data_IF_611212068260
#
_entry.id   IF_611212068260
#
_cell.length_a   1.000
_cell.length_b   1.000
_cell.length_c   1.000
_cell.angle_alpha   90.00
_cell.angle_beta   90.00
_cell.angle_gamma   90.00
#
_symmetry.space_group_name_H-M   'P 1'
#
loop_
_entity.id
_entity.type
_entity.pdbx_description
1 polymer ?
#
# COMPACT_ATOMS: atom_id res chain seq x y z
N UNK A 1 10.78 51.31 -8.68
CA UNK A 1 9.21 51.78 -8.58
C UNK A 1 9.20 50.40 -9.43
N UNK A 2 8.15 49.07 -9.10
CA UNK A 2 7.20 48.75 -10.46
C UNK A 2 8.28 47.75 -11.11
N UNK A 3 7.80 45.94 -10.38
CA UNK A 3 6.96 45.12 -11.60
C UNK A 3 6.50 45.40 -13.06
N UNK A 4 6.86 43.89 -13.86
CA UNK A 4 6.49 42.78 -13.18
C UNK A 4 6.98 42.07 -14.49
N UNK A 5 6.89 41.01 -13.82
CA UNK A 5 6.12 39.16 -14.39
C UNK A 5 7.24 38.44 -15.69
N UNK A 6 8.25 38.12 -14.89
CA UNK A 6 8.60 36.46 -15.73
C UNK A 6 8.07 35.30 -15.13
N UNK A 7 7.17 34.65 -15.68
CA UNK A 7 6.18 33.49 -15.27
C UNK A 7 6.70 32.36 -15.95
N UNK A 8 8.18 31.87 -14.93
CA UNK A 8 8.37 30.68 -14.86
C UNK A 8 7.75 29.11 -14.64
N UNK A 9 7.69 28.70 -15.82
CA UNK A 9 6.47 27.68 -15.58
C UNK A 9 7.48 26.28 -14.29
N UNK A 10 6.74 26.70 -13.31
CA UNK A 10 6.92 25.40 -12.16
C UNK A 10 6.85 24.26 -12.76
N UNK A 11 7.67 23.25 -12.61
CA UNK A 11 7.10 21.99 -13.10
C UNK A 11 6.66 21.46 -11.85
N UNK A 12 5.32 21.21 -11.65
CA UNK A 12 4.55 20.37 -10.57
C UNK A 12 4.60 18.94 -10.23
N UNK A 13 6.06 18.82 -9.92
CA UNK A 13 5.47 16.91 -9.98
C UNK A 13 4.73 16.48 -8.74
N UNK A 14 3.58 15.77 -9.54
CA UNK A 14 2.50 15.65 -9.32
C UNK A 14 2.82 14.30 -8.69
N UNK A 15 2.69 13.83 -7.54
CA UNK A 15 3.46 12.59 -6.52
C UNK A 15 1.53 12.13 -6.24
N UNK A 16 0.84 11.49 -6.77
CA UNK A 16 -0.32 11.00 -7.19
C UNK A 16 -0.04 9.22 -6.45
N UNK A 17 -0.45 9.80 -5.00
CA UNK A 17 -0.73 8.79 -4.26
C UNK A 17 -1.98 7.76 -4.81
N UNK A 18 -2.48 6.81 -4.17
CA UNK A 18 -3.34 6.27 -4.05
C UNK A 18 -4.49 6.75 -4.60
N UNK A 19 -5.22 7.00 -3.13
CA UNK A 19 -6.08 8.23 -2.84
C UNK A 19 -6.98 8.99 -3.86
N UNK A 20 -5.40 9.66 -4.87
CA UNK A 20 -5.67 10.60 -5.81
C UNK A 20 -6.90 10.01 -7.19
N UNK A 21 -6.15 8.99 -7.32
CA UNK A 21 -6.65 7.95 -8.73
C UNK A 21 -7.90 7.86 -8.36
N UNK A 22 -9.10 7.30 -7.17
CA UNK A 22 -9.92 7.60 -6.97
C UNK A 22 -10.66 8.63 -7.50
N UNK A 23 -10.52 10.10 -6.51
CA UNK A 23 -11.08 10.86 -7.07
C UNK A 23 -11.28 11.60 -8.48
N UNK A 24 -10.25 10.97 -9.48
CA UNK A 24 -10.18 11.69 -10.66
C UNK A 24 -11.22 10.32 -11.47
N UNK A 25 -11.12 9.41 -10.80
CA UNK A 25 -11.83 8.18 -11.46
C UNK A 25 -13.27 8.72 -11.32
N UNK A 26 -14.00 9.03 -10.47
CA UNK A 26 -15.52 9.42 -10.42
C UNK A 26 -15.47 11.01 -10.93
N UNK A 27 -14.61 12.03 -11.30
CA UNK A 27 -15.05 12.73 -12.28
C UNK A 27 -14.79 12.52 -13.89
N UNK A 28 -13.62 11.63 -14.32
CA UNK A 28 -14.01 11.04 -15.58
C UNK A 28 -15.69 10.22 -15.83
N UNK A 29 -15.98 9.53 -15.27
CA UNK A 29 -17.29 8.88 -15.04
C UNK A 29 -18.12 9.50 -15.41
N UNK A 30 -18.46 10.53 -14.70
CA UNK A 30 -19.52 11.46 -14.64
C UNK A 30 -19.84 12.21 -16.22
N UNK A 31 -18.86 12.39 -17.30
CA UNK A 31 -18.72 12.64 -18.41
C UNK A 31 -19.25 11.90 -19.74
N UNK A 32 -18.88 10.86 -19.10
CA UNK A 32 -18.73 9.55 -20.54
C UNK A 32 -20.30 9.21 -20.88
N UNK A 33 -21.02 9.01 -19.42
CA UNK A 33 -22.51 9.13 -19.83
C UNK A 33 -23.34 10.02 -21.00
N UNK A 34 -22.66 11.11 -20.73
CA UNK A 34 -23.26 11.83 -22.28
C UNK A 34 -23.05 12.20 -23.51
N UNK A 35 -22.22 11.23 -23.72
CA UNK A 35 -21.59 11.14 -24.99
C UNK A 35 -22.21 9.86 -26.12
N UNK A 36 -22.75 8.72 -25.55
CA UNK A 36 -22.95 7.86 -26.34
C UNK A 36 -23.91 7.87 -26.49
N UNK A 37 -25.11 9.01 -27.14
CA UNK A 37 -26.09 9.03 -27.64
C UNK A 37 -26.41 9.21 -28.99
N UNK A 38 -25.61 9.42 -29.74
CA UNK A 38 -25.03 9.65 -31.14
C UNK A 38 -23.93 8.94 -31.83
N UNK A 39 -24.36 8.33 -32.65
CA UNK A 39 -23.79 8.08 -34.24
C UNK A 39 -24.37 6.20 -34.38
N UNK A 40 -25.27 6.22 -35.33
CA UNK A 40 -25.62 5.19 -36.09
C UNK A 40 -25.41 5.60 -37.70
N UNK A 41 -24.79 4.20 -38.75
CA UNK A 41 -25.03 4.53 -39.94
C UNK A 41 -24.08 3.83 -40.86
N UNK A 42 -24.78 2.55 -41.19
CA UNK A 42 -24.36 2.55 -42.79
C UNK A 42 -23.36 1.71 -43.45
N UNK A 43 -23.56 0.13 -43.71
CA UNK A 43 -22.17 -0.53 -44.39
C UNK A 43 -22.46 -0.50 -46.14
N UNK A 44 -20.93 -0.24 -46.16
CA UNK A 44 -20.44 -1.15 -47.86
C UNK A 44 -19.84 -1.92 -47.85
N UNK A 45 -19.81 -3.21 -48.71
CA UNK A 45 -19.10 -3.83 -49.50
C UNK A 45 -18.84 -3.36 -50.74
N UNK A 46 -17.49 -3.88 -51.70
CA UNK A 46 -17.01 -4.20 -53.01
C UNK A 46 -16.03 -5.14 -52.73
N UNK A 47 -16.49 -6.26 -53.68
CA UNK A 47 -15.27 -7.37 -53.97
C UNK A 47 -14.24 -7.02 -54.96
N UNK A 48 -13.42 -7.65 -55.05
CA UNK A 48 -12.73 -8.20 -56.61
C UNK A 48 -11.40 -9.16 -56.01
N UNK A 49 -11.53 -9.90 -57.17
CA UNK A 49 -10.66 -11.40 -57.67
C UNK A 49 -8.93 -10.96 -57.79
N UNK A 50 -8.07 -12.04 -57.50
CA UNK A 50 -8.24 -13.19 -57.13
C UNK A 50 -6.57 -13.97 -57.08
N UNK A 51 -6.37 -15.45 -56.63
CA UNK A 51 -5.21 -16.19 -56.96
C UNK A 51 -5.63 -17.02 -56.53
N UNK A 52 -5.63 -18.16 -56.77
CA UNK A 52 -5.38 -19.67 -55.55
C UNK A 52 -4.19 -20.20 -55.14
N UNK A 53 -4.39 -20.90 -54.11
CA UNK A 53 -3.44 -22.00 -53.89
C UNK A 53 -4.72 -22.57 -52.73
N UNK A 54 -5.43 -23.65 -53.32
CA UNK A 54 -6.64 -23.94 -52.95
C UNK A 54 -6.53 -24.68 -51.20
N UNK A 55 -4.73 -25.44 -50.86
CA UNK A 55 -4.97 -26.19 -49.76
C UNK A 55 -4.21 -25.60 -48.74
N UNK A 56 -3.41 -24.87 -49.40
CA UNK A 56 -2.94 -23.68 -48.11
C UNK A 56 -4.10 -22.35 -47.84
N UNK A 57 -5.25 -22.33 -48.83
CA UNK A 57 -6.30 -21.10 -48.42
C UNK A 57 -6.75 -21.76 -47.40
N UNK A 58 -7.33 -22.77 -47.23
CA UNK A 58 -8.34 -23.57 -47.10
C UNK A 58 -7.49 -23.77 -45.45
N UNK A 59 -6.33 -23.88 -45.59
CA UNK A 59 -5.51 -24.33 -44.09
C UNK A 59 -5.75 -22.73 -43.30
N UNK A 60 -4.86 -21.80 -44.13
CA UNK A 60 -5.57 -20.93 -43.60
C UNK A 60 -6.40 -20.33 -42.89
N UNK A 61 -7.58 -20.52 -43.92
CA UNK A 61 -9.07 -19.95 -43.59
C UNK A 61 -9.64 -20.28 -42.42
N UNK A 62 -9.33 -21.78 -42.06
CA UNK A 62 -9.38 -22.91 -40.72
C UNK A 62 -8.16 -22.38 -39.86
N UNK A 63 -7.11 -21.88 -39.77
CA UNK A 63 -6.45 -21.41 -38.93
C UNK A 63 -7.07 -19.84 -38.51
N UNK A 64 -7.48 -18.95 -39.45
CA UNK A 64 -7.45 -17.91 -39.72
C UNK A 64 -9.02 -17.92 -38.54
N UNK A 65 -9.77 -18.71 -38.89
CA UNK A 65 -11.40 -18.98 -38.30
C UNK A 65 -11.30 -19.22 -36.68
N UNK A 66 -10.00 -20.22 -36.62
CA UNK A 66 -9.43 -20.63 -35.38
C UNK A 66 -9.13 -19.36 -34.88
N UNK A 67 -7.54 -18.70 -35.38
CA UNK A 67 -7.14 -17.68 -35.13
C UNK A 67 -8.60 -16.52 -34.40
N UNK A 68 -9.63 -16.02 -35.46
CA UNK A 68 -10.80 -15.73 -34.89
C UNK A 68 -11.53 -16.30 -34.21
N UNK A 69 -11.66 -17.06 -33.98
CA UNK A 69 -12.44 -18.21 -32.58
C UNK A 69 -12.00 -18.06 -31.07
N UNK A 70 -10.77 -17.98 -30.99
CA UNK A 70 -9.67 -17.53 -30.25
C UNK A 70 -9.59 -16.10 -30.30
N UNK A 71 -9.73 -15.17 -31.16
CA UNK A 71 -9.56 -13.85 -30.46
C UNK A 71 -10.97 -13.55 -30.39
N UNK A 72 -11.79 -14.02 -30.90
CA UNK A 72 -13.61 -13.66 -30.37
C UNK A 72 -13.84 -14.14 -28.86
N UNK A 73 -12.56 -15.25 -28.72
CA UNK A 73 -12.88 -15.74 -27.20
C UNK A 73 -11.90 -14.79 -26.21
N UNK A 74 -10.99 -14.21 -27.10
CA UNK A 74 -9.79 -13.06 -26.58
C UNK A 74 -10.46 -11.66 -26.81
N UNK A 75 -11.80 -11.02 -26.97
CA UNK A 75 -12.22 -9.91 -26.42
C UNK A 75 -11.85 -10.01 -24.97
N UNK A 76 -11.22 -8.39 -24.83
CA UNK A 76 -10.69 -8.54 -23.55
C UNK A 76 -12.00 -7.71 -22.91
N UNK A 77 -13.46 -8.25 -22.41
CA UNK A 77 -14.39 -7.98 -22.31
C UNK A 77 -15.53 -8.54 -22.09
N UNK A 78 -15.07 -10.26 -21.94
CA UNK A 78 -16.32 -10.77 -21.32
C UNK A 78 -16.02 -10.97 -19.93
N UNK A 79 -17.02 -10.94 -19.12
CA UNK A 79 -17.47 -11.02 -18.00
C UNK A 79 -17.01 -12.64 -17.22
N UNK A 80 -16.08 -13.09 -17.72
CA UNK A 80 -15.98 -14.67 -17.50
C UNK A 80 -14.83 -14.56 -16.36
N UNK A 81 -14.82 -13.47 -16.13
CA UNK A 81 -13.97 -13.90 -14.73
C UNK A 81 -14.52 -13.22 -13.48
N UNK A 82 -15.72 -12.77 -13.82
CA UNK A 82 -16.33 -12.08 -12.47
C UNK A 82 -17.84 -13.19 -12.16
N UNK A 83 -17.34 -13.72 -11.05
CA UNK A 83 -17.90 -14.48 -10.49
C UNK A 83 -19.26 -14.26 -10.09
N UNK A 84 -20.50 -15.15 -10.74
CA UNK A 84 -21.93 -14.54 -9.66
C UNK A 84 -21.94 -14.86 -8.33
N UNK A 85 -22.87 -14.31 -7.74
CA UNK A 85 -23.32 -14.93 -6.00
C UNK A 85 -23.14 -16.52 -5.94
N UNK A 86 -23.76 -16.93 -6.70
CA UNK A 86 -23.84 -18.43 -6.63
C UNK A 86 -22.10 -19.15 -6.69
N UNK A 87 -21.29 -18.61 -7.72
CA UNK A 87 -19.94 -19.11 -7.95
C UNK A 87 -19.33 -18.84 -6.78
N UNK A 88 -19.61 -17.09 -6.16
CA UNK A 88 -18.87 -16.95 -4.92
C UNK A 88 -18.82 -17.90 -3.77
N UNK A 89 -19.66 -18.09 -3.83
CA UNK A 89 -20.82 -19.19 -2.50
C UNK A 89 -19.81 -20.64 -2.93
N UNK A 90 -19.68 -20.94 -4.20
CA UNK A 90 -18.96 -22.24 -4.39
C UNK A 90 -17.40 -22.37 -4.10
N UNK A 91 -17.28 -21.11 -4.25
CA UNK A 91 -15.52 -21.06 -3.59
C UNK A 91 -15.63 -20.82 -2.20
N UNK A 92 -16.15 -19.76 -1.77
CA UNK A 92 -16.17 -19.92 -0.43
C UNK A 92 -16.38 -21.59 0.35
N UNK A 93 -17.31 -22.08 0.04
CA UNK A 93 -17.86 -23.63 0.24
C UNK A 93 -16.20 -24.44 -0.32
N UNK A 94 -15.76 -24.25 -0.71
CA UNK A 94 -14.40 -24.82 -1.03
C UNK A 94 -13.25 -24.83 -0.71
N UNK A 95 -12.59 -23.51 0.28
CA UNK A 95 -12.38 -22.87 0.57
C UNK A 95 -12.62 -22.95 2.41
N UNK A 96 -14.17 -23.00 2.39
CA UNK A 96 -14.22 -23.51 4.23
C UNK A 96 -13.98 -25.40 4.36
N UNK A 97 -13.99 -25.98 3.21
CA UNK A 97 -14.42 -27.47 3.57
C UNK A 97 -13.14 -28.01 2.96
N UNK A 98 -11.91 -27.79 1.72
CA UNK A 98 -10.60 -28.33 2.23
C UNK A 98 -9.91 -28.45 2.92
N UNK A 99 -9.30 -29.49 2.70
CA UNK A 99 -7.93 -29.20 3.61
C UNK A 99 -6.65 -29.55 2.66
N UNK A 100 -6.38 -29.16 1.79
CA UNK A 100 -5.55 -30.13 0.39
C UNK A 100 -5.51 -28.36 -0.10
N UNK A 101 -3.89 -28.03 0.05
CA UNK A 101 -3.45 -26.82 0.00
C UNK A 101 -3.11 -26.61 -1.46
N UNK A 102 -3.43 -27.02 -2.23
CA UNK A 102 -3.44 -27.03 -3.92
C UNK A 102 -4.84 -26.37 -4.57
N UNK A 103 -6.21 -27.22 -3.51
CA UNK A 103 -7.44 -26.73 -3.93
C UNK A 103 -7.68 -25.10 -3.02
N UNK A 104 -7.24 -24.98 -1.77
CA UNK A 104 -7.62 -23.76 -1.03
C UNK A 104 -6.27 -22.63 -1.76
N UNK A 105 -5.66 -22.72 -2.48
CA UNK A 105 -4.38 -21.94 -3.41
C UNK A 105 -5.48 -21.41 -4.32
N UNK A 106 -6.13 -22.34 -5.18
CA UNK A 106 -6.66 -21.99 -6.62
C UNK A 106 -7.76 -21.21 -6.08
N UNK A 107 -8.21 -21.98 -4.77
CA UNK A 107 -9.69 -21.17 -4.59
C UNK A 107 -9.83 -19.58 -4.34
N UNK A 108 -8.55 -19.66 -2.72
CA UNK A 108 -8.53 -18.00 -2.88
C UNK A 108 -7.51 -17.05 -3.90
N UNK A 109 -7.05 -17.79 -4.90
CA UNK A 109 -6.84 -16.72 -6.01
C UNK A 109 -7.98 -16.27 -6.89
N UNK A 110 -8.54 -17.20 -6.91
CA UNK A 110 -10.29 -16.99 -7.69
C UNK A 110 -10.79 -16.03 -6.98
N UNK A 111 -11.09 -16.36 -5.82
CA UNK A 111 -11.65 -15.14 -4.87
C UNK A 111 -11.58 -13.90 -4.43
N UNK A 112 -9.58 -13.78 -3.99
CA UNK A 112 -9.28 -12.82 -4.54
C UNK A 112 -9.03 -11.82 -5.81
N UNK A 113 -9.11 -12.77 -6.80
CA UNK A 113 -9.47 -11.79 -7.85
C UNK A 113 -10.68 -11.03 -8.19
N UNK A 114 -11.94 -11.59 -7.17
CA UNK A 114 -13.33 -10.77 -7.47
C UNK A 114 -13.08 -9.91 -6.17
N UNK A 115 -13.05 -10.44 -4.92
CA UNK A 115 -12.89 -9.54 -4.13
C UNK A 115 -11.56 -7.70 -4.65
N UNK A 116 -11.58 -7.94 -5.38
CA UNK A 116 -11.05 -6.65 -6.03
C UNK A 116 -12.06 -5.77 -6.77
N UNK A 117 -13.03 -6.79 -7.14
CA UNK A 117 -13.92 -5.68 -7.65
C UNK A 117 -15.09 -4.81 -6.45
N UNK A 118 -15.51 -3.52 -6.31
CA UNK A 118 -16.19 -3.76 -5.09
C UNK A 118 -17.50 -3.90 -4.75
N UNK A 119 -18.72 -4.31 -5.86
CA UNK A 119 -19.71 -4.80 -5.91
C UNK A 119 -19.54 -6.24 -4.81
N UNK A 120 -18.51 -7.09 -5.19
CA UNK A 120 -18.01 -8.36 -5.26
C UNK A 120 -17.72 -8.28 -3.58
N UNK A 121 -16.98 -7.18 -3.07
CA UNK A 121 -16.84 -6.84 -1.30
C UNK A 121 -17.75 -6.96 -0.56
N UNK A 122 -18.78 -6.54 -1.04
CA UNK A 122 -20.41 -6.90 -0.54
C UNK A 122 -20.84 -8.26 -0.49
N UNK A 123 -20.98 -8.80 -1.61
CA UNK A 123 -21.47 -10.17 -1.76
C UNK A 123 -20.63 -11.03 -1.12
N UNK A 124 -19.25 -10.78 -0.93
CA UNK A 124 -18.61 -12.15 -0.10
C UNK A 124 -18.36 -12.15 1.23
N UNK A 125 -18.81 -10.57 1.56
CA UNK A 125 -18.95 -10.42 3.04
C UNK A 125 -20.61 -10.91 3.42
N UNK A 126 -21.79 -10.46 2.48
CA UNK A 126 -22.49 -10.84 2.90
C UNK A 126 -22.94 -12.60 2.67
N UNK A 127 -22.43 -13.47 2.20
CA UNK A 127 -22.36 -14.81 2.01
C UNK A 127 -21.20 -14.92 3.25
N UNK A 128 -20.47 -14.50 3.75
CA UNK A 128 -20.00 -15.18 5.00
C UNK A 128 -18.46 -15.36 5.24
N UNK A 129 -18.17 -14.88 4.09
CA UNK A 129 -16.66 -14.99 3.56
C UNK A 129 -15.60 -14.11 3.96
N UNK A 130 -15.59 -13.13 4.86
CA UNK A 130 -14.60 -12.78 5.99
C UNK A 130 -14.15 -13.77 7.38
N UNK A 131 -15.25 -13.84 7.41
CA UNK A 131 -14.43 -15.00 8.82
C UNK A 131 -13.93 -16.60 8.10
N UNK A 132 -14.52 -17.14 7.01
CA UNK A 132 -14.14 -18.00 6.38
C UNK A 132 -13.05 -17.81 5.54
N UNK A 133 -12.82 -16.21 5.22
CA UNK A 133 -10.92 -16.16 5.08
C UNK A 133 -10.00 -16.17 6.06
N UNK A 134 -10.55 -15.39 7.15
CA UNK A 134 -9.88 -15.27 8.33
C UNK A 134 -9.37 -16.31 8.64
N UNK A 135 -9.98 -17.36 9.20
CA UNK A 135 -9.85 -18.68 9.64
C UNK A 135 -8.67 -19.45 8.64
N UNK A 136 -8.50 -18.98 7.27
CA UNK A 136 -7.11 -20.14 6.69
C UNK A 136 -5.89 -19.25 7.74
N UNK A 137 -5.75 -18.38 8.55
CA UNK A 137 -4.55 -17.58 8.46
C UNK A 137 -3.83 -18.21 9.79
N UNK A 138 -4.90 -19.08 10.10
CA UNK A 138 -4.51 -20.71 10.63
C UNK A 138 -3.66 -21.89 10.61
N UNK A 139 -3.35 -21.48 9.17
CA UNK A 139 -2.32 -22.73 8.42
C UNK A 139 -1.25 -22.76 8.56
N UNK A 140 -0.08 -23.82 8.51
CA UNK A 140 1.35 -24.05 8.24
C UNK A 140 1.42 -23.61 6.94
N UNK A 141 0.39 -23.63 5.91
CA UNK A 141 1.05 -23.40 4.32
C UNK A 141 1.93 -21.94 4.29
N UNK A 142 2.19 -21.39 3.74
CA UNK A 142 2.90 -20.23 4.13
C UNK A 142 2.30 -20.01 2.51
N UNK A 143 2.07 -20.49 1.48
CA UNK A 143 1.29 -20.61 0.24
C UNK A 143 0.06 -20.12 0.60
N UNK A 144 -0.81 -20.42 1.41
CA UNK A 144 -1.55 -20.63 1.32
C UNK A 144 -2.06 -19.09 2.53
N UNK A 145 -1.40 -19.27 3.49
CA UNK A 145 -1.75 -18.18 4.16
C UNK A 145 -1.24 -17.08 3.80
N UNK A 146 -0.62 -16.57 2.38
CA UNK A 146 -0.20 -15.44 1.50
C UNK A 146 -1.70 -15.23 0.78
N UNK A 147 -2.23 -16.04 -0.01
CA UNK A 147 -3.31 -16.04 -0.56
C UNK A 147 -4.31 -15.40 0.10
N UNK A 148 -4.33 -15.76 1.21
CA UNK A 148 -5.58 -15.52 2.46
C UNK A 148 -5.72 -14.42 2.45
N UNK A 149 -4.68 -13.59 3.07
CA UNK A 149 -4.10 -12.27 3.77
C UNK A 149 -4.15 -11.42 2.07
N UNK A 150 -3.92 -11.85 1.18
CA UNK A 150 -4.41 -10.95 -0.41
C UNK A 150 -5.53 -10.76 0.04
N UNK A 151 -6.37 -11.60 -0.40
CA UNK A 151 -7.51 -12.10 -0.37
C UNK A 151 -8.78 -10.69 0.81
N UNK A 152 -8.09 -10.89 1.97
CA UNK A 152 -8.31 -10.26 2.95
C UNK A 152 -8.33 -8.51 2.77
N UNK A 153 -6.98 -8.43 2.17
CA UNK A 153 -6.15 -7.26 2.04
C UNK A 153 -7.45 -6.42 0.72
N UNK A 154 -8.12 -7.11 -0.19
CA UNK A 154 -8.73 -6.43 -1.19
C UNK A 154 -9.68 -6.07 -0.37
N UNK A 155 -10.52 -7.41 0.20
CA UNK A 155 -11.97 -6.71 0.96
C UNK A 155 -11.80 -5.71 2.22
N UNK A 156 -10.46 -5.35 2.38
CA UNK A 156 -10.46 -4.08 3.30
C UNK A 156 -10.27 -2.98 2.75
N UNK A 157 -10.32 -2.79 1.59
CA UNK A 157 -10.51 -1.40 1.00
C UNK A 157 -12.25 -0.91 1.30
N UNK A 158 -12.99 -1.86 1.81
CA UNK A 158 -14.45 -1.92 1.94
C UNK A 158 -14.54 -1.47 3.31
N UNK A 159 -14.83 0.21 4.25
CA UNK A 159 -15.35 0.79 5.61
C UNK A 159 -15.84 -0.71 6.26
N UNK A 160 -16.71 -1.15 5.23
CA UNK A 160 -17.61 -2.21 6.56
C UNK A 160 -17.06 -3.21 6.90
N UNK A 161 -16.01 -3.62 5.50
CA UNK A 161 -15.61 -5.10 5.95
C UNK A 161 -14.20 -4.48 7.26
N UNK A 162 -14.07 -3.94 6.69
CA UNK A 162 -12.90 -3.04 8.00
C UNK A 162 -13.58 -3.17 9.09
N UNK A 163 -14.26 -2.93 9.49
CA UNK A 163 -15.25 -2.81 10.76
C UNK A 163 -14.70 -4.71 11.29
N UNK A 164 -15.73 -5.02 10.43
CA UNK A 164 -15.78 -6.65 10.72
C UNK A 164 -14.36 -7.31 10.91
N UNK A 165 -13.71 -7.22 10.40
CA UNK A 165 -11.82 -7.29 9.63
C UNK A 165 -11.10 -6.74 11.64
N UNK A 166 -11.66 -5.90 11.95
CA UNK A 166 -11.00 -5.10 12.92
C UNK A 166 -10.09 -6.52 14.42
N UNK A 167 -11.27 -7.56 14.49
CA UNK A 167 -11.06 -8.56 15.43
C UNK A 167 -9.89 -9.43 14.95
N UNK A 168 -9.64 -9.25 13.52
CA UNK A 168 -8.08 -10.39 13.03
C UNK A 168 -7.01 -9.49 13.14
N UNK A 169 -6.98 -7.97 13.33
CA UNK A 169 -5.95 -7.08 13.46
C UNK A 169 -4.62 -7.82 14.32
N UNK A 170 -4.95 -7.77 15.26
CA UNK A 170 -3.93 -8.31 16.52
C UNK A 170 -2.99 -9.81 15.83
N UNK A 171 -4.34 -10.75 15.30
CA UNK A 171 -3.46 -12.26 14.92
C UNK A 171 -2.56 -11.58 13.61
N UNK A 172 -3.06 -10.88 12.68
CA UNK A 172 -2.49 -10.55 11.61
C UNK A 172 -0.74 -9.54 11.95
N UNK A 173 -1.01 -9.01 12.48
CA UNK A 173 0.01 -8.23 12.93
C UNK A 173 1.12 -9.01 13.89
N UNK A 174 0.49 -9.62 14.84
CA UNK A 174 1.70 -11.14 15.21
C UNK A 174 2.05 -11.75 14.31
N UNK A 175 1.05 -12.53 13.40
CA UNK A 175 1.67 -13.11 12.26
C UNK A 175 2.65 -12.67 11.08
N UNK A 176 2.46 -11.40 10.96
CA UNK A 176 3.16 -10.72 10.01
C UNK A 176 4.26 -10.19 10.37
N UNK A 177 5.45 -10.42 12.25
CA UNK A 177 5.82 -9.81 12.32
C UNK A 177 7.08 -10.58 12.90
N UNK A 178 5.84 -12.19 13.29
CA UNK A 178 6.82 -13.35 13.52
C UNK A 178 7.44 -14.17 12.53
N UNK A 179 6.38 -14.07 11.03
CA UNK A 179 6.66 -14.52 9.42
C UNK A 179 8.19 -14.02 9.37
N UNK A 180 8.53 -14.91 8.38
CA UNK A 180 10.30 -15.17 8.37
C UNK A 180 10.23 -13.52 7.12
N UNK A 181 11.45 -13.21 7.42
CA UNK A 181 12.11 -11.52 7.17
C UNK A 181 11.68 -11.51 5.61
N UNK A 182 11.33 -10.93 5.05
CA UNK A 182 10.77 -10.77 3.35
C UNK A 182 10.24 -11.50 3.13
N UNK A 183 9.34 -12.30 3.72
CA UNK A 183 8.33 -13.77 3.24
C UNK A 183 7.47 -12.69 2.08
N UNK A 184 6.77 -13.59 1.58
CA UNK A 184 5.28 -12.81 1.09
C UNK A 184 4.40 -13.12 1.72
N UNK A 185 4.23 -13.78 2.62
CA UNK A 185 3.56 -14.20 3.86
C UNK A 185 3.34 -12.39 4.81
N UNK A 186 4.89 -11.98 5.22
CA UNK A 186 4.74 -10.97 5.62
C UNK A 186 4.45 -9.78 4.83
N UNK A 187 5.05 -9.64 3.46
CA UNK A 187 4.92 -8.48 2.63
C UNK A 187 2.98 -8.45 2.66
N UNK A 188 2.51 -9.44 2.24
CA UNK A 188 1.23 -9.17 2.15
C UNK A 188 0.13 -9.26 3.67
N UNK A 189 1.06 -9.57 5.34
CA UNK A 189 0.31 -9.10 6.05
C UNK A 189 0.45 -7.46 6.35
N UNK A 190 1.57 -6.74 5.70
CA UNK A 190 2.30 -5.37 5.77
C UNK A 190 0.78 -4.77 5.01
N UNK A 191 0.75 -5.26 3.99
CA UNK A 191 -0.21 -4.45 3.06
C UNK A 191 -1.66 -4.60 3.38
N UNK A 192 -1.92 -5.54 4.04
CA UNK A 192 -3.45 -5.46 4.78
C UNK A 192 -3.32 -4.55 5.87
N UNK A 193 -2.70 -4.34 6.79
CA UNK A 193 -2.20 -3.98 8.19
C UNK A 193 -2.13 -2.56 7.23
N UNK A 194 -1.43 -2.03 6.08
CA UNK A 194 -1.23 -0.35 5.77
C UNK A 194 -3.02 -0.12 5.46
N UNK A 195 -3.64 -1.01 4.62
CA UNK A 195 -4.98 -0.88 4.18
C UNK A 195 -6.02 -0.50 5.80
N UNK A 196 -5.98 -1.62 6.54
CA UNK A 196 -6.86 -1.14 7.84
C UNK A 196 -6.69 -0.05 8.36
N UNK A 197 -4.97 0.56 8.27
CA UNK A 197 -4.57 1.74 8.90
C UNK A 197 -5.18 3.26 8.17
N UNK A 198 -5.57 2.82 6.88
CA UNK A 198 -5.96 4.40 6.30
C UNK A 198 -6.97 5.06 7.05
N UNK A 199 -7.57 4.48 7.55
CA UNK A 199 -8.33 5.36 8.96
C UNK A 199 -7.94 5.48 10.27
N UNK A 200 -7.94 6.56 10.83
CA UNK A 200 -7.65 6.95 12.36
C UNK A 200 -8.43 5.49 13.29
N UNK A 201 -10.04 5.13 13.16
CA UNK A 201 -10.23 4.06 14.07
C UNK A 201 -9.27 2.94 14.41
N UNK A 202 -8.96 2.18 13.92
CA UNK A 202 -8.16 0.69 13.99
C UNK A 202 -6.49 1.12 14.74
N UNK A 203 -5.81 2.41 14.43
CA UNK A 203 -4.51 2.54 14.58
C UNK A 203 -4.23 2.14 15.76
N UNK A 204 -4.65 2.66 16.76
CA UNK A 204 -4.60 2.12 18.20
C UNK A 204 -4.44 0.71 18.69
N UNK A 205 -4.76 -0.30 18.24
CA UNK A 205 -4.69 -1.76 17.85
C UNK A 205 -3.29 -2.20 17.64
N UNK A 206 -2.09 -1.13 17.15
CA UNK A 206 -1.03 -1.22 16.99
C UNK A 206 0.02 -1.03 17.47
N UNK A 207 -0.43 0.11 18.63
CA UNK A 207 0.38 0.58 19.60
C UNK A 207 1.43 -0.01 19.65
N UNK A 208 1.13 -1.13 20.54
CA UNK A 208 1.95 -2.26 21.25
C UNK A 208 3.06 -2.82 20.20
N UNK A 209 2.86 -3.14 19.06
CA UNK A 209 3.84 -3.49 18.20
C UNK A 209 4.57 -2.53 17.15
N UNK A 210 4.37 -1.52 17.52
CA UNK A 210 5.01 -0.22 16.82
C UNK A 210 6.84 -0.20 16.86
N UNK A 211 7.40 -0.94 17.76
CA UNK A 211 8.82 -1.02 18.04
C UNK A 211 9.34 -2.33 17.15
N UNK A 212 8.36 -3.31 17.00
CA UNK A 212 8.68 -4.27 15.95
C UNK A 212 8.34 -3.97 14.79
N UNK A 213 7.48 -2.91 14.05
CA UNK A 213 7.62 -2.25 12.86
C UNK A 213 8.64 -1.61 12.72
N UNK A 214 9.53 -1.10 13.74
CA UNK A 214 10.91 -0.44 13.54
C UNK A 214 12.30 -1.27 13.42
N UNK A 215 11.91 -2.56 14.26
CA UNK A 215 12.51 -3.69 14.24
C UNK A 215 12.61 -4.02 12.61
N UNK A 216 11.38 -4.46 12.50
CA UNK A 216 11.57 -4.96 11.07
C UNK A 216 11.85 -4.22 9.45
N UNK A 217 11.69 -2.50 10.23
CA UNK A 217 11.94 -1.70 8.77
C UNK A 217 13.32 -1.65 8.91
N UNK A 218 14.29 -2.24 10.01
CA UNK A 218 15.70 -1.93 10.18
C UNK A 218 16.69 -3.15 9.96
N UNK A 219 15.60 -4.44 9.28
CA UNK A 219 16.32 -5.80 8.91
C UNK A 219 15.80 -6.09 7.67
N UNK A 220 14.45 -5.11 7.24
CA UNK A 220 14.02 -5.54 5.98
C UNK A 220 14.73 -5.39 4.57
N UNK A 221 14.24 -5.95 3.47
CA UNK A 221 15.65 -5.32 2.40
C UNK A 221 13.98 -4.07 1.96
N UNK A 222 14.64 -3.93 0.95
CA UNK A 222 13.82 -2.93 0.17
C UNK A 222 12.34 -2.63 -0.28
N UNK A 223 12.08 -3.88 -0.32
CA UNK A 223 10.09 -3.80 -0.47
C UNK A 223 9.40 -3.93 0.92
N UNK A 224 10.28 -5.13 2.04
CA UNK A 224 9.77 -4.48 2.90
C UNK A 224 9.47 -3.73 4.13
N UNK A 225 10.73 -2.95 3.73
CA UNK A 225 11.22 -1.09 4.37
C UNK A 225 9.98 0.04 3.82
N UNK A 226 9.50 -0.74 2.29
CA UNK A 226 8.62 0.40 1.70
C UNK A 226 7.41 0.24 2.41
N UNK A 227 7.02 -0.90 2.83
CA UNK A 227 5.71 -1.38 2.87
C UNK A 227 5.83 -0.76 4.15
N UNK A 228 6.78 -1.19 5.46
CA UNK A 228 6.77 -0.77 7.01
C UNK A 228 6.72 0.77 6.94
N UNK A 229 7.17 1.21 5.89
CA UNK A 229 7.36 3.05 5.69
C UNK A 229 5.84 2.99 5.74
N UNK A 230 5.22 2.62 5.02
CA UNK A 230 3.75 3.23 4.20
C UNK A 230 2.52 2.79 5.71
N UNK A 231 2.82 1.73 6.29
CA UNK A 231 2.30 1.78 7.64
C UNK A 231 2.63 2.70 8.49
N UNK A 232 3.62 3.12 9.04
CA UNK A 232 4.45 4.31 9.79
C UNK A 232 3.48 5.45 9.23
N UNK A 233 3.37 5.78 8.46
CA UNK A 233 3.27 6.47 7.98
C UNK A 233 1.72 7.04 8.47
N UNK A 234 0.61 6.17 7.83
CA UNK A 234 -0.72 6.00 8.65
C UNK A 234 -0.60 6.57 9.94
N UNK A 235 0.61 5.91 10.56
CA UNK A 235 0.06 5.84 12.19
C UNK A 235 0.73 7.63 12.35
N UNK A 236 1.75 7.94 11.54
CA UNK A 236 2.28 9.33 12.32
C UNK A 236 1.37 10.48 12.09
N UNK A 237 0.70 10.05 10.52
CA UNK A 237 -0.66 11.07 10.01
C UNK A 237 -1.65 11.46 11.47
N UNK A 238 -1.77 10.42 12.10
CA UNK A 238 -2.51 10.81 13.04
C UNK A 238 -2.58 11.33 14.64
N UNK A 239 -2.11 12.87 14.73
CA UNK A 239 -1.69 13.18 16.23
C UNK A 239 -1.99 12.06 17.28
N UNK A 240 -3.50 11.38 17.72
CA UNK A 240 -3.24 10.43 18.67
C UNK A 240 -2.36 9.28 18.88
N UNK A 241 -1.98 9.15 17.85
CA UNK A 241 -0.80 8.04 17.73
C UNK A 241 0.82 8.16 18.05
N UNK A 242 0.90 9.52 18.03
CA UNK A 242 2.17 10.37 18.30
C UNK A 242 3.00 10.23 19.59
N UNK A 243 2.51 9.89 20.49
CA UNK A 243 3.02 9.82 22.11
C UNK A 243 3.30 8.42 21.90
N UNK A 244 2.74 7.16 21.19
CA UNK A 244 2.72 6.05 21.27
C UNK A 244 3.88 5.70 19.98
N UNK A 245 4.23 6.41 18.96
CA UNK A 245 5.38 6.58 18.05
C UNK A 245 6.35 6.96 18.78
N UNK A 246 6.52 8.12 19.87
CA UNK A 246 7.42 8.39 20.20
C UNK A 246 8.02 7.31 21.36
N UNK A 247 7.06 6.61 21.57
CA UNK A 247 7.80 5.84 22.99
C UNK A 247 8.05 4.30 22.42
N UNK A 248 7.83 4.24 21.44
CA UNK A 248 8.20 3.27 20.60
C UNK A 248 9.88 3.00 20.66
N UNK A 249 10.40 1.19 21.25
CA UNK A 249 11.74 1.00 20.96
C UNK A 249 12.50 1.46 19.69
N UNK A 250 13.24 1.78 19.34
CA UNK A 250 14.11 2.25 17.84
C UNK A 250 15.03 1.19 18.05
N UNK A 251 15.81 0.60 17.02
CA UNK A 251 16.49 0.16 16.73
C UNK A 251 18.34 1.14 16.91
N UNK A 252 19.17 0.27 17.61
CA UNK A 252 20.61 1.84 17.21
C UNK A 252 20.90 1.91 16.12
N UNK A 253 20.66 0.90 15.34
CA UNK A 253 21.16 0.81 13.46
C UNK A 253 20.13 1.64 12.54
N UNK A 254 18.87 2.18 13.47
CA UNK A 254 18.02 3.31 12.65
C UNK A 254 18.66 4.33 11.91
N UNK A 255 19.72 5.01 12.84
CA UNK A 255 20.88 6.00 12.40
C UNK A 255 21.64 5.85 11.14
N UNK A 256 21.50 4.80 10.89
CA UNK A 256 22.80 3.79 10.08
C UNK A 256 22.15 3.85 8.59
N UNK A 257 21.18 3.89 8.56
CA UNK A 257 19.92 3.98 7.46
C UNK A 257 20.31 5.27 6.48
N UNK A 258 20.41 6.43 7.21
CA UNK A 258 20.91 7.63 6.53
C UNK A 258 21.91 7.82 5.64
N UNK A 259 22.77 6.62 5.81
CA UNK A 259 24.31 6.86 4.86
C UNK A 259 24.14 6.58 2.98
N UNK A 260 24.79 6.57 2.86
CA UNK A 260 25.40 6.66 1.10
C UNK A 260 24.55 5.35 0.44
N UNK A 261 24.32 4.13 1.06
CA UNK A 261 24.26 2.97 0.58
C UNK A 261 22.87 2.72 0.63
N UNK A 262 22.25 3.46 1.23
CA UNK A 262 20.29 3.49 1.26
C UNK A 262 19.77 3.86 0.42
N UNK A 263 18.49 3.24 -0.53
CA UNK A 263 17.90 3.60 -1.39
C UNK A 263 17.27 5.28 -0.78
N UNK A 264 17.32 6.03 -1.24
CA UNK A 264 16.81 7.39 -1.17
C UNK A 264 15.70 7.52 -1.04
N UNK A 265 14.93 7.05 -1.29
CA UNK A 265 13.37 7.19 -1.39
C UNK A 265 13.16 6.70 -0.13
N UNK A 266 13.35 5.44 0.59
CA UNK A 266 13.12 5.47 2.00
C UNK A 266 13.86 6.47 2.95
N UNK A 267 15.20 6.78 2.62
CA UNK A 267 15.70 7.88 3.67
C UNK A 267 14.58 9.15 3.56
N UNK A 268 13.86 9.43 2.53
CA UNK A 268 13.04 10.61 2.03
C UNK A 268 11.20 9.97 2.44
N UNK A 269 11.13 9.06 2.77
CA UNK A 269 9.58 8.61 3.66
C UNK A 269 9.74 8.37 4.87
N UNK A 270 11.06 7.72 5.67
CA UNK A 270 11.46 8.05 6.62
C UNK A 270 11.54 9.46 7.19
N UNK A 271 11.49 10.58 6.32
CA UNK A 271 11.81 11.77 6.86
C UNK A 271 10.53 12.12 7.28
N UNK A 272 9.94 12.02 6.07
CA UNK A 272 8.48 12.56 5.95
C UNK A 272 7.56 11.93 7.25
N UNK A 273 7.81 10.58 7.46
CA UNK A 273 7.06 9.76 9.10
C UNK A 273 7.82 10.57 10.12
N UNK A 274 9.17 11.27 10.77
CA UNK A 274 9.71 12.13 11.68
C UNK A 274 8.86 13.50 11.64
N UNK A 275 8.69 13.81 10.15
CA UNK A 275 8.06 15.47 10.17
C UNK A 275 6.60 15.70 10.20
N UNK A 276 6.04 14.56 10.33
CA UNK A 276 4.32 14.44 11.05
C UNK A 276 4.38 14.10 12.61
N UNK A 277 5.09 12.89 12.78
CA UNK A 277 5.31 13.20 14.43
C UNK A 277 5.98 14.14 15.16
N UNK A 278 6.78 15.27 14.44
CA UNK A 278 7.49 15.99 14.78
C UNK A 278 6.25 17.11 15.13
N UNK A 279 5.48 17.68 14.10
CA UNK A 279 4.77 18.62 13.59
C UNK A 279 3.78 18.00 14.50
N UNK A 280 3.20 17.03 15.21
CA UNK A 280 2.01 16.89 15.74
C UNK A 280 2.37 16.99 17.18
N UNK A 281 3.90 17.08 17.96
CA UNK A 281 4.25 16.59 18.93
C UNK A 281 4.82 18.37 19.71
N UNK A 282 4.34 19.13 20.46
CA UNK A 282 4.36 19.88 21.36
C UNK A 282 5.67 19.63 21.92
N UNK A 283 6.83 19.91 21.78
CA UNK A 283 8.15 19.94 22.63
C UNK A 283 8.18 20.37 23.36
N UNK A 284 7.53 21.87 24.12
CA UNK A 284 8.09 22.60 25.15
C UNK A 284 6.72 22.19 26.25
N UNK A 285 5.59 22.18 25.50
CA UNK A 285 4.39 21.56 26.77
C UNK A 285 4.45 19.95 27.35
N UNK A 286 5.75 19.50 26.70
CA UNK A 286 5.34 18.35 27.15
C UNK A 286 7.09 17.75 28.16
N UNK A 287 7.68 19.28 27.94
CA UNK A 287 9.22 19.29 28.79
C UNK A 287 9.36 18.34 29.91
N UNK A 288 7.86 18.70 30.97
CA UNK A 288 7.49 18.00 32.41
C UNK A 288 7.23 16.57 32.30
N UNK A 289 6.66 15.92 31.20
CA UNK A 289 6.78 14.60 30.28
C UNK A 289 7.77 13.55 30.24
N UNK A 290 8.81 14.13 30.07
CA UNK A 290 9.98 13.72 29.59
C UNK A 290 10.41 12.17 29.98
N UNK A 291 10.37 12.53 31.35
CA UNK A 291 10.49 11.05 31.96
C UNK A 291 9.64 9.36 31.33
N UNK A 292 8.49 9.95 30.80
CA UNK A 292 7.89 9.04 30.29
C UNK A 292 8.32 8.19 29.19
N UNK A 293 9.45 8.70 28.80
CA UNK A 293 9.83 8.10 27.52
C UNK A 293 11.34 7.04 27.95
N UNK A 294 11.51 5.91 27.52
CA UNK A 294 12.62 5.30 28.29
C UNK A 294 13.75 5.73 27.15
N UNK A 295 14.69 4.95 27.43
CA UNK A 295 16.25 5.17 26.97
C UNK A 295 16.29 4.23 25.41
N UNK A 296 16.43 4.70 24.27
CA UNK A 296 16.16 3.83 23.34
C UNK A 296 15.52 3.91 22.14
N UNK A 297 14.22 5.05 23.20
CA UNK A 297 13.00 5.15 22.17
C UNK A 297 13.41 6.40 21.09
N UNK A 298 11.91 6.11 19.88
CA UNK A 298 12.20 7.11 19.08
C UNK A 298 12.32 8.81 19.50
N UNK A 299 11.82 9.39 20.72
CA UNK A 299 11.98 10.34 21.49
C UNK A 299 13.26 10.92 21.54
N UNK A 300 14.42 9.87 21.90
CA UNK A 300 15.34 9.65 22.28
C UNK A 300 16.45 10.03 21.18
N UNK A 301 15.85 8.68 20.25
CA UNK A 301 16.65 9.04 18.85
C UNK A 301 16.62 10.41 18.19
N UNK A 302 15.31 10.85 17.97
CA UNK A 302 14.98 12.39 17.38
C UNK A 302 16.03 13.58 18.11
N UNK A 303 16.13 13.45 19.34
CA UNK A 303 17.26 14.43 20.22
C UNK A 303 18.27 14.48 20.12
N UNK A 304 18.74 12.35 19.81
CA UNK A 304 20.49 13.06 19.39
C UNK A 304 19.88 13.21 18.00
N UNK A 305 19.23 12.94 17.21
CA UNK A 305 19.25 13.20 15.59
C UNK A 305 19.39 14.39 15.64
N UNK A 306 18.68 15.45 16.14
CA UNK A 306 19.15 16.98 16.11
C UNK A 306 20.39 17.58 16.53
N UNK A 307 21.39 16.95 17.58
CA UNK A 307 22.40 17.20 18.19
C UNK A 307 23.61 16.70 17.37
N UNK A 308 23.42 15.68 16.87
CA UNK A 308 24.65 15.11 16.52
C UNK A 308 24.97 15.46 15.07
N UNK A 309 26.08 15.98 14.70
CA UNK A 309 26.51 16.44 13.80
C UNK A 309 27.37 15.60 13.24
N UNK A 310 27.87 14.80 13.42
CA UNK A 310 28.55 13.37 12.89
C UNK A 310 27.82 12.94 12.24
N UNK A 311 26.36 12.52 11.97
CA UNK A 311 25.24 11.97 11.26
C UNK A 311 25.32 12.82 10.22
N UNK A 312 25.48 14.19 10.27
CA UNK A 312 25.58 15.06 9.17
C UNK A 312 26.90 15.02 7.90
N UNK A 313 27.72 14.95 8.80
CA UNK A 313 29.38 14.46 7.84
C UNK A 313 28.73 12.82 6.74
N UNK A 314 28.07 11.98 7.71
CA UNK A 314 27.76 10.80 6.95
C UNK A 314 26.79 11.00 5.88
N UNK A 315 26.08 11.89 5.50
CA UNK A 315 24.83 12.71 5.18
C UNK A 315 25.91 13.78 4.38
N UNK A 316 26.31 14.74 4.48
CA UNK A 316 27.40 15.18 3.38
C UNK A 316 28.12 13.92 2.36
N UNK A 317 28.21 13.21 2.87
CA UNK A 317 28.62 12.19 2.43
C UNK A 317 27.82 11.36 0.93
N UNK A 318 26.72 11.40 1.19
CA UNK A 318 25.63 10.99 0.53
C UNK A 318 25.71 11.80 -1.07
N UNK A 319 25.16 10.82 -1.92
CA UNK A 319 25.64 11.33 -3.52
C UNK A 319 23.89 12.12 -3.65
N UNK A 320 23.07 11.97 -3.33
CA UNK A 320 21.88 12.69 -3.75
C UNK A 320 21.80 13.93 -2.92
N UNK A 321 21.41 15.03 -3.60
CA UNK A 321 21.99 16.74 -3.17
C UNK A 321 20.31 16.54 -2.32
N UNK A 322 19.28 16.04 -3.16
CA UNK A 322 17.77 15.59 -2.59
C UNK A 322 17.81 15.61 -0.84
N UNK A 323 18.64 14.45 -0.80
CA UNK A 323 18.12 13.79 0.46
C UNK A 323 19.43 14.87 1.61
N UNK A 324 20.28 15.18 1.23
CA UNK A 324 21.10 16.59 2.21
C UNK A 324 20.13 16.94 2.82
N UNK A 325 19.34 18.00 1.18
CA UNK A 325 18.61 19.38 1.60
C UNK A 325 17.58 18.97 2.66
N UNK A 326 16.71 17.69 2.59
CA UNK A 326 15.69 17.50 3.53
C UNK A 326 16.29 16.73 4.49
N UNK A 327 17.56 16.49 4.72
CA UNK A 327 17.31 15.70 6.06
C UNK A 327 18.10 17.78 7.01
N UNK A 328 18.75 18.31 6.02
CA UNK A 328 18.99 19.60 6.50
C UNK A 328 17.64 20.51 6.89
N UNK A 329 16.83 20.53 6.43
CA UNK A 329 15.19 21.09 6.35
C UNK A 329 15.00 20.27 7.61
N UNK A 330 14.57 19.18 7.53
CA UNK A 330 14.18 18.30 9.02
C UNK A 330 14.69 18.91 9.88
N UNK A 331 16.60 18.79 10.60
CA UNK A 331 16.58 18.85 11.82
C UNK A 331 16.37 20.85 11.96
N UNK A 332 16.70 21.70 10.71
CA UNK A 332 16.58 23.09 11.43
C UNK A 332 15.01 22.65 12.09
N UNK A 333 14.06 22.55 11.60
CA UNK A 333 12.67 22.25 11.86
C UNK A 333 12.23 21.35 13.49
N UNK A 334 13.03 20.72 13.72
CA UNK A 334 13.39 20.08 14.70
C UNK A 334 13.88 20.85 15.83
N UNK A 335 14.85 21.40 15.79
CA UNK A 335 15.42 22.38 16.31
C UNK A 335 14.47 23.41 16.94
N UNK A 336 14.20 23.96 16.05
CA UNK A 336 13.07 25.02 15.96
C UNK A 336 11.86 24.26 16.86
N UNK A 337 11.24 23.25 16.71
CA UNK A 337 10.35 23.03 17.78
C UNK A 337 10.62 22.60 19.06
N UNK A 338 12.28 22.15 19.39
CA UNK A 338 12.59 21.90 20.33
C UNK A 338 13.35 22.96 21.39
N UNK A 339 13.87 24.00 20.66
CA UNK A 339 14.31 25.45 21.41
C UNK A 339 13.92 26.57 20.54
N UNK A 340 12.95 26.60 21.07
CA UNK A 340 11.99 27.96 20.30
C UNK A 340 12.53 29.18 20.78
N UNK A 341 12.98 29.25 22.12
CA UNK A 341 13.86 30.20 22.63
C UNK A 341 14.69 30.61 22.35
N UNK A 342 15.76 29.93 21.48
CA UNK A 342 17.24 30.37 21.27
C UNK A 342 17.40 31.15 20.13
N UNK A 343 16.30 31.71 19.86
CA UNK A 343 16.66 32.56 18.04
C UNK A 343 17.01 33.74 18.72
N UNK A 344 16.72 34.36 19.89
CA UNK A 344 16.78 35.46 20.55
C UNK A 344 17.98 35.62 20.86
#
# INVERSE_FOLDING_TARGET
>A
MGYARKVGWVTAGLVIGAGACYCIYRLARGRKQNKEKMAEGGPGDVDDVGDCPGARARARARATRARRAVQKRASPNSDDTILSPQELQKVLCLVEMSEKPYILEAALIALGNNAAYAFNRDIIRDLGGLPIVAKILNTRDPIVKEKALIVLNNLSVNAENQRRLKIYMNQVCDDTITSRLNSSVQLAGLRLLTNMTVTNEYQHMLANSISDLFRLFSAGNEETKFQVLKLLLNLAENPAMTRELLRAQVPSSLGSLFNKKENKEIILKLLVVFENINDNFKWEENEPTQSQFIQGSLFFFLKQFQVCADKILGIESHHDFLVKVKVGKFMAKLAENMFPNSQE
#
